data_IF_975218811163
#
_entry.id   IF_975218811163
#
_cell.length_a   1.000
_cell.length_b   1.000
_cell.length_c   1.000
_cell.angle_alpha   90.00
_cell.angle_beta   90.00
_cell.angle_gamma   90.00
#
_symmetry.space_group_name_H-M   'P 1'
#
loop_
_entity.id
_entity.type
_entity.pdbx_description
1 polymer ?
#
# COMPACT_ATOMS: atom_id res chain seq x y z
N UNK A 1 8.09 -4.30 -14.88
CA UNK A 1 6.52 -5.30 -15.04
C UNK A 1 6.13 -4.32 -17.03
N UNK A 2 5.56 -5.65 -18.04
CA UNK A 2 5.41 -4.94 -19.02
C UNK A 2 3.27 -4.52 -18.53
N UNK A 3 2.58 -4.95 -17.87
CA UNK A 3 1.33 -4.50 -17.49
C UNK A 3 1.52 -3.64 -16.69
N UNK A 4 2.38 -2.86 -16.14
CA UNK A 4 2.46 -1.95 -14.78
C UNK A 4 2.01 -2.93 -13.86
N UNK A 5 1.81 -2.46 -12.80
CA UNK A 5 1.48 -2.24 -11.61
C UNK A 5 1.04 -1.65 -10.63
N UNK A 6 -0.43 -1.68 -9.96
CA UNK A 6 -1.25 -1.09 -8.86
C UNK A 6 -1.90 -2.09 -7.96
N UNK A 7 -1.56 -1.56 -6.51
CA UNK A 7 -1.73 -2.32 -5.68
C UNK A 7 -3.45 -2.81 -5.62
N UNK A 8 -4.00 -1.83 -5.61
CA UNK A 8 -5.81 -2.04 -5.35
C UNK A 8 -6.48 -2.69 -6.57
N UNK A 9 -5.83 -2.75 -7.88
CA UNK A 9 -6.01 -3.54 -8.96
C UNK A 9 -5.63 -5.02 -8.96
N UNK A 10 -4.35 -5.14 -8.39
CA UNK A 10 -3.94 -6.62 -7.60
C UNK A 10 -4.68 -7.12 -6.54
N UNK A 11 -5.01 -6.73 -5.84
CA UNK A 11 -5.70 -6.86 -4.55
C UNK A 11 -7.34 -7.45 -5.16
N UNK A 12 -7.62 -6.80 -6.18
CA UNK A 12 -8.72 -6.89 -6.74
C UNK A 12 -8.94 -8.45 -7.67
N UNK A 13 -7.89 -8.57 -8.35
CA UNK A 13 -7.22 -9.87 -9.20
C UNK A 13 -7.05 -10.64 -8.08
N UNK A 14 -6.78 -10.45 -6.68
CA UNK A 14 -6.49 -11.74 -6.06
C UNK A 14 -7.77 -12.29 -5.45
N UNK A 15 -8.74 -11.02 -5.06
CA UNK A 15 -10.46 -11.90 -4.84
C UNK A 15 -11.12 -12.47 -5.89
N UNK A 16 -10.82 -12.00 -7.10
CA UNK A 16 -11.22 -12.59 -8.20
C UNK A 16 -11.14 -13.65 -8.83
N UNK A 17 -9.83 -14.28 -8.56
CA UNK A 17 -8.52 -15.07 -9.17
C UNK A 17 -8.38 -15.59 -8.84
N UNK A 18 -7.25 -15.41 -7.87
CA UNK A 18 -5.94 -15.80 -7.41
C UNK A 18 -6.46 -16.92 -6.01
N UNK A 19 -7.39 -16.17 -5.31
CA UNK A 19 -7.90 -16.69 -4.63
C UNK A 19 -8.34 -18.00 -4.36
N UNK A 20 -8.02 -19.30 -3.98
CA UNK A 20 -9.18 -20.54 -4.49
C UNK A 20 -9.32 -20.42 -6.05
N UNK A 21 -10.27 -21.80 -6.21
CA UNK A 21 -9.98 -22.33 -7.54
C UNK A 21 -10.60 -21.25 -8.60
N UNK A 22 -11.45 -20.17 -8.48
CA UNK A 22 -12.51 -18.94 -9.16
C UNK A 22 -12.84 -17.42 -8.27
N UNK A 23 -11.52 -17.05 -6.97
CA UNK A 23 -11.76 -16.33 -6.11
C UNK A 23 -12.80 -16.39 -5.21
N UNK A 24 -13.15 -15.44 -4.40
CA UNK A 24 -13.84 -15.41 -3.51
C UNK A 24 -15.35 -15.19 -3.57
N UNK A 25 -15.74 -14.90 -4.49
CA UNK A 25 -17.48 -14.39 -4.82
C UNK A 25 -17.42 -13.29 -4.19
N UNK A 26 -17.10 -12.13 -3.76
CA UNK A 26 -17.61 -10.90 -3.03
C UNK A 26 -18.77 -10.43 -3.79
N UNK A 27 -19.60 -9.67 -3.33
CA UNK A 27 -20.44 -8.81 -3.62
C UNK A 27 -19.65 -7.53 -4.28
N UNK A 28 -20.39 -6.94 -5.03
CA UNK A 28 -19.66 -5.78 -6.07
C UNK A 28 -19.46 -4.96 -4.99
N UNK A 29 -19.81 -4.21 -3.91
CA UNK A 29 -19.95 -2.84 -3.49
C UNK A 29 -17.90 -3.43 -2.66
N UNK A 30 -18.12 -4.60 -2.17
CA UNK A 30 -16.84 -5.30 -1.64
C UNK A 30 -15.82 -4.80 -2.99
N UNK A 31 -16.01 -5.27 -3.80
CA UNK A 31 -14.93 -5.19 -4.98
C UNK A 31 -14.70 -3.88 -5.53
N UNK A 32 -16.01 -3.18 -5.39
CA UNK A 32 -15.59 -1.58 -5.76
C UNK A 32 -14.79 -1.22 -4.87
N UNK A 33 -15.16 -1.04 -3.74
CA UNK A 33 -14.15 -0.74 -2.65
C UNK A 33 -12.93 -0.82 -2.35
N UNK A 34 -12.46 -1.96 -2.53
CA UNK A 34 -11.15 -2.57 -2.70
C UNK A 34 -10.42 -1.66 -4.17
N UNK A 35 -10.97 -1.75 -4.99
CA UNK A 35 -10.46 -1.19 -6.48
C UNK A 35 -10.17 0.09 -5.99
N UNK A 36 -11.35 1.04 -5.57
CA UNK A 36 -11.35 2.61 -5.66
C UNK A 36 -10.89 3.78 -3.80
N UNK A 37 -10.67 2.27 -3.08
CA UNK A 37 -10.45 3.29 -1.96
C UNK A 37 -8.97 4.23 -2.23
N UNK A 38 -8.20 4.16 -3.26
CA UNK A 38 -6.85 4.94 -3.93
C UNK A 38 -7.15 5.60 -4.78
N UNK A 39 -6.30 6.56 -5.21
CA UNK A 39 -5.85 7.13 -6.59
C UNK A 39 -7.32 8.38 -7.13
N UNK A 40 -7.45 8.65 -8.14
CA UNK A 40 -8.83 9.79 -8.58
C UNK A 40 -9.74 8.86 -8.60
N UNK A 41 -10.13 7.49 -8.44
CA UNK A 41 -11.39 7.22 -8.76
C UNK A 41 -12.17 7.19 -7.10
N UNK A 42 -13.52 7.82 -7.04
CA UNK A 42 -13.93 7.28 -6.06
C UNK A 42 -14.84 6.18 -5.78
N UNK A 43 -15.03 5.70 -4.91
CA UNK A 43 -15.69 4.19 -3.93
C UNK A 43 -16.87 5.13 -4.32
N UNK A 44 -18.05 3.79 -5.14
CA UNK A 44 -19.30 4.50 -5.26
C UNK A 44 -20.49 4.36 -4.01
N UNK A 45 -19.84 3.52 -3.03
CA UNK A 45 -20.60 3.02 -1.44
C UNK A 45 -20.17 4.31 -0.97
N UNK A 46 -21.10 4.66 0.24
CA UNK A 46 -20.29 5.47 1.45
C UNK A 46 -19.28 4.64 2.47
N UNK A 47 -19.64 3.40 2.57
CA UNK A 47 -18.58 2.46 3.36
C UNK A 47 -17.16 2.87 2.66
N UNK A 48 -16.95 2.80 1.40
CA UNK A 48 -16.00 2.77 0.82
C UNK A 48 -15.25 4.07 0.59
N UNK A 49 -16.05 5.43 0.69
CA UNK A 49 -15.66 6.28 0.89
C UNK A 49 -14.71 6.46 2.19
N UNK A 50 -15.69 5.88 3.06
CA UNK A 50 -14.73 5.96 4.67
C UNK A 50 -13.42 5.32 4.87
N UNK A 51 -13.21 4.14 3.91
CA UNK A 51 -12.22 3.89 3.88
C UNK A 51 -11.49 4.52 3.35
N UNK A 52 -11.34 5.11 2.70
CA UNK A 52 -10.38 5.99 1.98
C UNK A 52 -9.79 7.14 3.00
N UNK A 53 -10.72 7.56 3.44
CA UNK A 53 -10.00 8.34 4.72
C UNK A 53 -9.85 7.84 5.91
N UNK A 54 -10.11 6.39 6.54
CA UNK A 54 -9.29 5.37 6.96
C UNK A 54 -8.10 5.24 6.88
N UNK A 55 -8.34 4.52 5.46
CA UNK A 55 -6.32 4.04 5.30
C UNK A 55 -5.51 5.64 5.35
N UNK A 56 -5.87 6.39 4.81
CA UNK A 56 -5.33 7.85 4.80
C UNK A 56 -4.75 8.65 6.55
N UNK A 57 -5.63 8.05 6.75
CA UNK A 57 -5.66 8.71 8.55
C UNK A 57 -4.33 7.55 9.32
N UNK A 58 -4.82 6.41 9.02
CA UNK A 58 -3.90 5.45 9.47
C UNK A 58 -2.73 5.69 8.99
N UNK A 59 -2.11 5.51 7.91
CA UNK A 59 -1.38 5.68 7.51
C UNK A 59 -0.36 6.74 7.99
N UNK A 60 -1.08 8.13 7.60
CA UNK A 60 0.18 9.33 8.07
C UNK A 60 0.39 9.41 9.79
N UNK A 61 -0.13 8.90 10.46
CA UNK A 61 -0.35 8.75 11.19
C UNK A 61 0.44 7.89 12.09
N UNK A 62 0.50 6.60 11.37
CA UNK A 62 1.76 5.39 11.95
C UNK A 62 2.91 6.04 11.44
N UNK A 63 3.04 6.70 10.47
CA UNK A 63 4.68 6.81 9.64
C UNK A 63 5.27 7.64 10.83
N UNK A 64 3.98 9.09 11.00
CA UNK A 64 5.21 10.05 12.10
C UNK A 64 5.00 9.30 13.38
N UNK A 65 4.23 8.78 13.68
CA UNK A 65 4.56 8.07 14.80
C UNK A 65 6.34 6.57 14.70
N UNK A 66 5.84 5.94 13.84
CA UNK A 66 7.79 5.25 13.57
C UNK A 66 8.54 6.27 13.08
N UNK A 67 8.49 7.57 12.46
CA UNK A 67 9.51 8.21 12.01
C UNK A 67 9.91 9.02 13.67
N UNK A 68 9.33 9.29 14.60
CA UNK A 68 9.71 9.64 16.01
C UNK A 68 9.92 8.72 16.93
N UNK A 69 9.53 7.94 16.74
CA UNK A 69 10.47 6.21 16.98
C UNK A 69 12.03 5.97 16.42
N UNK A 70 12.12 6.10 15.37
CA UNK A 70 13.31 6.01 14.62
C UNK A 70 13.89 7.35 14.70
N UNK A 71 13.83 8.29 15.21
CA UNK A 71 15.00 9.22 15.42
C UNK A 71 14.87 10.31 14.62
N UNK A 72 14.07 10.21 13.26
CA UNK A 72 14.11 10.86 11.96
C UNK A 72 13.43 12.40 12.41
N UNK A 73 12.60 12.49 13.13
CA UNK A 73 11.55 13.37 12.93
C UNK A 73 11.09 13.65 14.95
N UNK A 74 10.81 15.02 15.39
CA UNK A 74 10.16 15.16 16.50
C UNK A 74 8.90 15.51 15.93
N UNK A 75 8.08 15.42 17.36
CA UNK A 75 6.40 16.16 17.32
C UNK A 75 6.85 17.96 17.07
N UNK A 76 7.85 18.39 17.71
CA UNK A 76 8.28 19.69 17.58
C UNK A 76 8.39 20.02 16.41
N UNK A 77 9.18 18.89 14.75
CA UNK A 77 9.34 19.06 13.71
C UNK A 77 7.71 19.64 12.72
N UNK A 78 6.90 18.73 13.36
CA UNK A 78 5.84 18.98 12.52
C UNK A 78 5.23 20.29 11.97
N UNK A 79 4.94 20.44 11.10
CA UNK A 79 4.60 22.21 10.82
C UNK A 79 3.21 22.51 11.65
N UNK A 80 3.81 23.73 12.43
CA UNK A 80 2.93 23.92 13.29
C UNK A 80 1.38 24.26 12.49
N UNK A 81 1.40 25.11 11.35
CA UNK A 81 -0.35 25.10 10.84
C UNK A 81 -1.02 24.01 10.43
N UNK A 82 -0.43 22.74 10.27
CA UNK A 82 -0.43 21.19 10.14
C UNK A 82 -1.29 20.82 11.49
N UNK A 83 -0.71 21.47 12.37
CA UNK A 83 -1.07 20.70 14.02
C UNK A 83 -1.61 21.81 14.97
N UNK A 84 -2.27 22.78 14.74
CA UNK A 84 -3.03 23.65 14.79
C UNK A 84 -4.25 23.15 14.62
N UNK A 85 -4.61 22.83 13.11
CA UNK A 85 -5.85 22.30 12.68
C UNK A 85 -5.78 20.99 13.19
N UNK A 86 -5.13 20.08 12.78
CA UNK A 86 -5.73 18.44 12.77
C UNK A 86 -5.09 18.34 14.37
N UNK A 87 -4.12 19.17 15.72
CA UNK A 87 -3.90 18.19 16.98
C UNK A 87 -2.43 17.88 17.03
N UNK A 88 -2.04 18.27 17.66
CA UNK A 88 -0.39 17.94 18.04
C UNK A 88 0.02 16.98 18.73
N UNK A 89 -1.13 16.18 18.47
CA UNK A 89 -0.55 14.37 19.21
C UNK A 89 -1.43 13.31 18.42
N UNK A 90 -0.47 12.14 18.11
CA UNK A 90 -1.65 11.08 17.18
C UNK A 90 -2.98 10.66 17.48
N UNK A 91 -3.33 10.97 18.69
CA UNK A 91 -4.41 10.73 19.27
C UNK A 91 -5.88 12.24 18.93
N UNK A 92 -4.96 13.36 19.29
CA UNK A 92 -5.93 13.90 18.82
C UNK A 92 -5.74 14.19 17.20
N UNK A 93 -5.31 14.07 16.61
CA UNK A 93 -4.88 14.04 14.64
C UNK A 93 -6.19 13.46 14.64
N UNK A 94 -6.41 11.84 14.73
CA UNK A 94 -7.39 11.19 14.69
C UNK A 94 -8.58 11.67 15.05
N UNK A 95 -8.64 11.81 16.37
CA UNK A 95 -9.87 12.42 16.90
C UNK A 95 -10.50 13.19 15.82
N UNK A 96 -9.81 14.31 15.67
CA UNK A 96 -10.38 15.75 14.89
C UNK A 96 -10.54 15.32 13.45
N UNK A 97 -9.85 14.52 12.74
CA UNK A 97 -9.83 14.54 11.49
C UNK A 97 -11.25 13.48 11.48
N UNK A 98 -11.34 12.67 12.15
CA UNK A 98 -13.04 11.48 11.96
C UNK A 98 -14.29 12.42 12.81
N UNK A 99 -14.31 13.63 13.41
CA UNK A 99 -14.88 14.61 13.94
C UNK A 99 -15.28 15.10 12.76
N UNK A 100 -14.51 16.12 12.45
CA UNK A 100 -14.26 16.81 11.07
C UNK A 100 -15.11 15.90 10.12
N UNK A 101 -14.51 15.08 9.66
CA UNK A 101 -15.41 13.98 8.36
C UNK A 101 -16.63 13.54 9.11
N UNK A 102 -16.86 13.44 9.87
CA UNK A 102 -18.73 13.34 10.48
C UNK A 102 -19.98 14.12 10.17
N UNK A 103 -18.76 15.04 11.30
CA UNK A 103 -20.12 16.32 11.20
C UNK A 103 -20.00 17.31 9.69
N UNK A 104 -18.98 16.85 8.51
CA UNK A 104 -19.33 17.24 7.16
C UNK A 104 -19.74 16.67 5.76
N UNK A 105 -20.21 15.38 6.99
CA UNK A 105 -20.22 14.23 5.79
C UNK A 105 -21.81 14.14 6.59
N UNK A 106 -22.71 14.31 7.58
CA UNK A 106 -24.13 14.10 8.29
C UNK A 106 -24.51 14.59 7.32
N UNK A 107 -26.16 13.97 6.81
CA UNK A 107 -27.00 13.86 6.06
C UNK A 107 -26.75 14.47 4.65
N UNK A 108 -25.79 14.15 4.10
CA UNK A 108 -25.51 14.21 2.81
C UNK A 108 -24.85 12.85 2.09
N UNK A 109 -24.78 12.75 0.81
CA UNK A 109 -24.41 11.37 -0.09
C UNK A 109 -23.12 11.78 -0.67
N UNK A 110 -22.39 12.34 0.54
CA UNK A 110 -20.55 11.58 0.08
C UNK A 110 -20.15 12.04 1.59
N UNK A 111 -19.01 11.21 1.58
CA UNK A 111 -18.06 11.42 2.94
C UNK A 111 -17.05 12.55 2.21
N UNK A 112 -16.82 13.38 3.06
CA UNK A 112 -15.76 14.58 2.68
C UNK A 112 -15.58 15.22 4.57
N UNK A 113 -13.94 15.30 4.06
CA UNK A 113 -13.83 17.13 5.53
C UNK A 113 -14.00 18.21 4.70
N UNK A 114 -13.92 19.27 5.52
CA UNK A 114 -13.90 20.66 5.28
C UNK A 114 -12.40 20.74 4.48
N UNK A 115 -12.23 21.13 3.53
CA UNK A 115 -11.20 22.56 2.86
C UNK A 115 -10.15 22.64 3.88
N UNK A 116 -10.52 23.02 4.92
CA UNK A 116 -8.75 23.22 6.04
C UNK A 116 -8.47 21.97 5.87
N UNK A 117 -9.09 21.31 6.62
CA UNK A 117 -8.40 20.16 6.66
C UNK A 117 -7.72 19.18 5.66
N UNK A 118 -8.93 19.69 4.54
CA UNK A 118 -7.80 18.52 3.71
C UNK A 118 -6.66 18.68 3.24
N UNK A 119 -6.55 20.50 3.43
CA UNK A 119 -5.37 21.11 3.04
C UNK A 119 -4.21 21.03 3.83
N UNK A 120 -4.50 20.86 4.94
CA UNK A 120 -3.67 20.58 6.36
C UNK A 120 -3.11 18.85 6.20
N UNK A 121 -3.90 18.36 5.86
CA UNK A 121 -3.84 16.86 6.08
C UNK A 121 -2.90 16.91 4.75
N UNK A 122 -2.83 17.14 3.61
CA UNK A 122 -2.31 17.06 2.60
C UNK A 122 -0.84 17.94 2.59
N UNK A 123 -0.35 18.85 3.49
CA UNK A 123 0.66 19.34 3.85
C UNK A 123 0.96 18.57 4.71
N UNK A 124 0.34 17.76 5.57
CA UNK A 124 1.82 17.06 6.57
C UNK A 124 1.63 15.77 6.14
N UNK A 125 0.84 15.14 4.84
CA UNK A 125 1.90 14.15 4.12
C UNK A 125 2.82 14.72 3.14
N UNK A 126 3.06 15.58 2.46
CA UNK A 126 4.28 16.48 1.71
C UNK A 126 4.92 16.50 2.41
N UNK A 127 5.16 17.44 3.76
CA UNK A 127 5.97 16.99 4.55
C UNK A 127 6.78 15.82 5.56
N UNK A 128 5.88 14.88 5.42
CA UNK A 128 6.40 13.37 5.52
C UNK A 128 7.13 12.94 4.40
N UNK A 129 6.90 12.95 3.27
CA UNK A 129 7.29 12.27 1.61
C UNK A 129 8.82 13.29 1.91
N UNK A 130 8.70 14.50 2.12
CA UNK A 130 10.29 14.93 2.07
C UNK A 130 10.94 14.99 3.18
N UNK A 131 10.64 14.87 4.23
CA UNK A 131 11.34 14.43 5.76
C UNK A 131 11.79 13.08 5.78
N UNK A 132 10.99 12.29 5.62
CA UNK A 132 10.80 10.93 5.99
C UNK A 132 11.57 9.93 4.91
N UNK A 133 10.66 10.08 3.71
CA UNK A 133 11.22 8.99 2.59
C UNK A 133 12.24 10.21 1.72
N UNK A 134 11.84 11.23 1.58
CA UNK A 134 13.47 11.67 0.43
C UNK A 134 14.60 11.71 1.62
N UNK A 135 15.77 10.82 1.37
CA UNK A 135 16.70 10.85 1.73
C UNK A 135 16.73 9.96 3.31
N UNK A 136 16.19 9.06 3.95
CA UNK A 136 16.28 8.86 4.93
C UNK A 136 17.13 6.97 4.65
N UNK A 137 17.96 6.46 5.58
CA UNK A 137 18.17 5.40 5.46
C UNK A 137 17.47 4.46 4.43
N UNK A 138 16.17 4.20 4.77
CA UNK A 138 14.95 3.56 4.10
C UNK A 138 15.32 3.32 2.86
N UNK A 139 15.96 4.32 2.03
CA UNK A 139 16.66 4.68 0.57
C UNK A 139 17.55 3.57 0.77
N UNK A 140 18.47 3.22 1.20
CA UNK A 140 19.10 2.12 0.51
C UNK A 140 19.10 1.06 0.89
N UNK A 141 18.07 0.42 1.94
CA UNK A 141 17.22 -0.51 1.42
C UNK A 141 16.12 -0.72 0.61
N UNK A 142 15.57 0.51 -0.04
CA UNK A 142 14.84 0.01 -1.03
C UNK A 142 15.23 -0.16 -2.41
N UNK A 143 16.66 0.44 -2.54
CA UNK A 143 17.06 0.10 -3.53
C UNK A 143 17.26 -1.58 -3.61
N UNK A 144 17.86 -2.32 -2.52
CA UNK A 144 17.88 -3.29 -2.52
C UNK A 144 16.38 -4.33 -2.86
N UNK A 145 15.41 -4.22 -1.84
CA UNK A 145 14.45 -4.52 -2.58
C UNK A 145 14.16 -4.32 -3.41
N UNK A 146 13.81 -3.59 -4.63
CA UNK A 146 14.04 -3.09 -5.95
C UNK A 146 14.85 -4.50 -6.48
N UNK A 147 15.77 -4.09 -6.51
CA UNK A 147 16.79 -5.19 -7.15
C UNK A 147 15.97 -7.22 -6.69
N UNK A 148 15.99 -6.81 -5.72
CA UNK A 148 15.74 -8.54 -5.24
C UNK A 148 14.22 -8.38 -6.37
N UNK A 149 13.44 -8.00 -6.22
CA UNK A 149 12.00 -8.07 -6.94
C UNK A 149 12.43 -8.28 -8.58
N UNK A 150 12.90 -7.51 -8.92
CA UNK A 150 13.67 -7.03 -10.24
C UNK A 150 14.50 -8.55 -11.06
N UNK A 151 15.32 -8.98 -10.41
CA UNK A 151 15.99 -10.40 -10.65
C UNK A 151 14.75 -11.51 -10.18
N UNK A 152 14.33 -11.80 -9.08
CA UNK A 152 13.20 -12.73 -8.96
C UNK A 152 12.56 -12.85 -10.20
N UNK A 153 11.95 -11.37 -10.11
CA UNK A 153 10.83 -11.32 -12.07
C UNK A 153 11.46 -11.93 -13.32
N UNK A 154 12.84 -11.12 -13.62
CA UNK A 154 13.77 -12.00 -14.81
C UNK A 154 14.53 -13.60 -14.72
N UNK A 155 15.25 -13.66 -13.74
CA UNK A 155 14.87 -15.28 -13.62
C UNK A 155 14.10 -15.82 -13.61
N UNK A 156 12.69 -15.88 -12.67
CA UNK A 156 11.29 -17.07 -12.96
C UNK A 156 10.84 -17.16 -14.26
N UNK A 157 10.60 -15.46 -14.67
CA UNK A 157 10.29 -15.65 -16.36
C UNK A 157 10.54 -16.38 -17.23
N UNK A 158 12.13 -16.49 -17.27
CA UNK A 158 13.08 -17.18 -18.33
C UNK A 158 13.02 -18.68 -17.10
N UNK A 159 12.60 -19.16 -16.17
CA UNK A 159 12.18 -20.09 -15.40
C UNK A 159 11.14 -20.73 -14.92
N UNK A 160 10.44 -20.93 -15.67
CA UNK A 160 8.64 -20.70 -15.02
C UNK A 160 9.00 -22.10 -13.71
N UNK A 161 9.81 -23.14 -13.89
CA UNK A 161 9.91 -24.21 -12.76
C UNK A 161 10.02 -23.76 -11.52
N UNK A 162 10.16 -22.28 -11.57
CA UNK A 162 10.81 -21.83 -9.98
C UNK A 162 9.47 -21.62 -9.73
N UNK A 163 8.42 -20.99 -10.20
CA UNK A 163 6.98 -21.00 -9.64
C UNK A 163 6.27 -21.80 -8.72
N UNK A 164 5.74 -21.53 -8.10
CA UNK A 164 4.23 -22.78 -7.64
C UNK A 164 3.54 -23.12 -8.35
N UNK A 165 3.12 -24.56 -7.76
CA UNK A 165 2.33 -25.06 -8.79
C UNK A 165 0.98 -24.21 -9.16
N UNK A 166 0.55 -23.57 -7.62
CA UNK A 166 -0.68 -22.94 -7.91
C UNK A 166 -0.53 -22.11 -9.31
N UNK A 167 0.48 -20.79 -9.24
CA UNK A 167 1.12 -19.47 -9.57
C UNK A 167 1.13 -20.27 -11.45
N UNK A 168 2.23 -21.45 -11.35
CA UNK A 168 1.92 -22.45 -12.84
C UNK A 168 0.84 -22.62 -13.57
N UNK A 169 -0.31 -22.83 -12.94
CA UNK A 169 -1.45 -23.09 -12.94
C UNK A 169 -1.78 -21.91 -13.82
N UNK A 170 -1.66 -20.98 -13.54
CA UNK A 170 -2.28 -19.72 -14.17
C UNK A 170 -1.84 -19.30 -15.41
N UNK A 171 -0.57 -20.04 -16.03
CA UNK A 171 -0.24 -20.07 -17.37
C UNK A 171 -1.27 -20.57 -18.39
N UNK A 172 -2.15 -21.34 -17.81
CA UNK A 172 -3.14 -21.80 -18.71
C UNK A 172 -4.46 -20.83 -19.10
N UNK A 173 -3.79 -19.08 -18.23
CA UNK A 173 -5.27 -18.56 -18.36
C UNK A 173 -4.80 -17.00 -18.70
N UNK A 174 -3.79 -16.73 -18.79
CA UNK A 174 -2.84 -15.12 -18.31
C UNK A 174 -1.33 -15.86 -19.12
N UNK A 175 -0.73 -14.83 -19.80
CA UNK A 175 0.64 -14.44 -20.00
C UNK A 175 2.05 -14.76 -19.03
N UNK A 176 3.12 -15.15 -19.26
CA UNK A 176 4.04 -15.37 -18.13
C UNK A 176 4.26 -14.04 -17.27
N UNK A 177 4.18 -12.90 -17.89
CA UNK A 177 4.40 -11.74 -17.31
C UNK A 177 3.56 -11.60 -16.34
N UNK A 178 2.11 -11.40 -16.22
CA UNK A 178 1.10 -11.53 -15.41
C UNK A 178 1.45 -12.50 -14.44
N UNK A 179 1.67 -13.71 -15.01
CA UNK A 179 1.50 -14.97 -13.74
C UNK A 179 2.89 -14.76 -12.68
N UNK A 180 4.33 -14.05 -13.43
CA UNK A 180 5.40 -14.35 -12.79
C UNK A 180 4.92 -12.45 -11.55
N UNK A 181 4.22 -11.85 -12.15
CA UNK A 181 3.67 -10.70 -11.19
C UNK A 181 3.25 -11.16 -10.16
N UNK A 182 1.72 -11.84 -10.50
CA UNK A 182 0.96 -12.06 -9.31
C UNK A 182 1.89 -13.33 -8.58
N UNK A 183 2.94 -14.02 -8.52
CA UNK A 183 3.47 -14.81 -7.75
C UNK A 183 4.69 -14.00 -6.87
N UNK A 184 4.92 -12.98 -7.15
CA UNK A 184 6.07 -11.73 -6.41
C UNK A 184 5.03 -11.10 -6.05
N UNK A 185 4.13 -10.60 -6.14
CA UNK A 185 2.65 -9.99 -5.36
C UNK A 185 2.33 -10.31 -4.19
N UNK A 186 2.08 -12.28 -4.54
CA UNK A 186 2.02 -12.49 -3.32
C UNK A 186 2.61 -13.08 -1.75
N UNK A 187 3.96 -12.44 -2.17
CA UNK A 187 5.53 -13.02 -1.24
C UNK A 187 5.50 -12.25 -0.24
N UNK A 188 5.77 -12.73 1.01
CA UNK A 188 6.18 -12.00 1.97
C UNK A 188 7.12 -11.80 1.94
N UNK A 189 7.69 -10.37 2.35
CA UNK A 189 9.46 -9.92 2.07
C UNK A 189 10.41 -11.19 2.86
N UNK A 190 10.20 -11.82 3.81
CA UNK A 190 10.83 -12.77 4.44
C UNK A 190 11.02 -13.96 3.37
N UNK A 191 9.54 -14.10 2.61
CA UNK A 191 10.18 -15.55 1.90
C UNK A 191 11.02 -14.81 0.08
N UNK A 192 10.28 -13.91 -0.25
CA UNK A 192 11.23 -13.05 -1.34
C UNK A 192 12.65 -12.76 -1.14
N UNK A 193 13.17 -12.52 0.26
CA UNK A 193 14.67 -12.59 0.34
C UNK A 193 15.04 -14.04 0.49
N UNK A 194 14.01 -15.00 1.26
CA UNK A 194 14.66 -16.59 0.89
C UNK A 194 14.60 -17.10 -0.38
N UNK A 195 13.65 -16.66 -1.12
CA UNK A 195 14.14 -17.00 -2.55
C UNK A 195 14.86 -16.57 -3.25
N UNK A 196 15.21 -15.61 -3.02
CA UNK A 196 16.15 -14.93 -3.75
C UNK A 196 17.65 -15.40 -3.56
N UNK A 197 17.81 -15.86 -1.90
CA UNK A 197 18.92 -16.18 -1.35
C UNK A 197 19.26 -17.98 -2.28
N UNK A 198 17.73 -18.79 -2.45
CA UNK A 198 18.30 -20.00 -2.74
C UNK A 198 18.56 -19.86 -4.79
N UNK A 199 18.20 -18.99 -5.40
CA UNK A 199 18.17 -18.40 -6.67
C UNK A 199 19.95 -18.18 -7.28
N UNK A 200 20.13 -17.05 -6.13
CA UNK A 200 21.32 -16.37 -6.50
C UNK A 200 22.21 -16.30 -5.87
N UNK A 201 22.47 -17.00 -4.43
CA UNK A 201 23.47 -17.69 -3.61
C UNK A 201 23.87 -18.91 -3.31
N UNK A 202 25.00 -18.99 -3.60
CA UNK A 202 25.57 -20.80 -4.35
C UNK A 202 25.82 -21.52 -2.63
N UNK A 203 24.75 -22.85 -2.31
CA UNK A 203 25.37 -22.77 -0.77
C UNK A 203 26.70 -23.33 -0.64
N UNK A 204 27.36 -22.50 0.27
CA UNK A 204 28.49 -23.20 0.81
C UNK A 204 28.71 -24.50 1.79
N UNK A 205 29.43 -25.82 1.18
CA UNK A 205 29.61 -27.04 1.55
C UNK A 205 31.10 -26.32 1.95
N UNK A 206 30.39 -26.70 3.67
CA UNK A 206 31.72 -26.68 4.91
C UNK A 206 31.01 -27.68 5.46
#
# INVERSE_FOLDING_TARGET
MPHGFKHNEQSLRVVDILEKDNGLNLTWEVRNGILNHTGDTIPSTLEGQIIRFADRIAYINHDIDDAIRGGIISEDSLPKECTKVLGNSSSRRINNMIVNIITNSKDKDTVKMSSEFQEAMNELREFMFDNVYIGSEAKKDEMKAQNIIKELYNYIKRRPEFLSDEAAKMLQHTDIDRVVCDYIAGMTDRYAVKKFHEIFIPKSWH
#
